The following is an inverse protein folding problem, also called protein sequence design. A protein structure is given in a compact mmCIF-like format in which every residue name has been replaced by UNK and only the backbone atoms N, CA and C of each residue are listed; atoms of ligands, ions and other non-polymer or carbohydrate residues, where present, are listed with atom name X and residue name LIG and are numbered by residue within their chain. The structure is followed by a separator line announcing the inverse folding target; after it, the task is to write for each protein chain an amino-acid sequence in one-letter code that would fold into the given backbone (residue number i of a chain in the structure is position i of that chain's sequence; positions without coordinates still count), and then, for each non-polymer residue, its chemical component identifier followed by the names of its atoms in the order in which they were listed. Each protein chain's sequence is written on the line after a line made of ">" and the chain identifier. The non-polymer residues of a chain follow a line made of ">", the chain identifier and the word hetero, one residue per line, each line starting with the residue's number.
data_IF_771987845564
#
_entry.id   IF_771987845564
#
_cell.length_a   1.000
_cell.length_b   1.000
_cell.length_c   1.000
_cell.angle_alpha   90.00
_cell.angle_beta   90.00
_cell.angle_gamma   90.00
#
_symmetry.space_group_name_H-M   'P 1'
#
loop_
_entity.id
_entity.type
_entity.pdbx_description
1 polymer ?
#
# COMPACT_ATOMS: atom_id res chain seq x y z
N UNK A 1 -25.48 1.92 33.84
CA UNK A 1 -25.37 3.24 33.14
C UNK A 1 -26.42 1.94 32.17
N UNK A 2 -27.41 3.20 31.78
CA UNK A 2 -28.54 3.26 30.57
C UNK A 2 -27.90 2.75 29.11
N UNK A 3 -29.34 1.52 28.83
CA UNK A 3 -28.94 0.76 27.64
C UNK A 3 -28.40 1.99 26.31
N UNK A 4 -29.31 3.39 26.59
CA UNK A 4 -28.44 4.12 25.81
C UNK A 4 -27.13 4.61 25.56
N UNK A 5 -26.87 4.45 27.04
CA UNK A 5 -25.16 4.97 27.15
C UNK A 5 -24.43 4.10 26.72
N UNK A 6 -24.40 3.24 26.85
CA UNK A 6 -23.89 1.91 26.17
C UNK A 6 -23.72 1.35 24.62
N UNK A 7 -24.75 1.89 23.58
CA UNK A 7 -24.69 1.89 22.53
C UNK A 7 -24.21 3.05 22.04
N UNK A 8 -23.99 4.63 22.80
CA UNK A 8 -23.23 5.56 22.28
C UNK A 8 -22.02 5.16 22.66
N UNK A 9 -21.60 4.69 23.46
CA UNK A 9 -20.11 4.04 23.85
C UNK A 9 -19.39 3.51 22.71
N UNK A 10 -20.17 2.10 21.94
CA UNK A 10 -19.72 1.52 21.18
C UNK A 10 -19.56 2.10 20.28
N UNK A 11 -20.61 2.82 19.82
CA UNK A 11 -20.59 3.99 18.71
C UNK A 11 -19.61 4.37 18.63
N UNK A 12 -18.90 5.12 19.31
CA UNK A 12 -17.64 5.96 19.58
C UNK A 12 -16.24 5.43 19.39
N UNK A 13 -16.71 4.12 20.19
CA UNK A 13 -15.24 3.45 20.14
C UNK A 13 -14.88 2.78 18.64
N UNK A 14 -16.10 2.30 18.11
CA UNK A 14 -15.84 1.61 16.75
C UNK A 14 -15.80 2.60 15.34
N UNK A 15 -15.86 3.78 15.81
CA UNK A 15 -15.45 4.96 14.46
C UNK A 15 -14.18 5.08 14.93
N UNK A 16 -13.68 5.62 16.74
CA UNK A 16 -12.04 5.50 16.85
C UNK A 16 -10.99 4.26 16.39
N UNK A 17 -11.53 3.23 16.37
CA UNK A 17 -11.05 2.06 15.78
C UNK A 17 -10.69 1.77 14.45
N UNK A 18 -11.96 2.87 13.57
CA UNK A 18 -11.92 2.49 12.30
C UNK A 18 -10.45 3.84 12.09
N UNK A 19 -11.23 4.59 12.61
CA UNK A 19 -9.93 5.88 11.94
C UNK A 19 -8.10 5.68 12.60
N UNK A 20 -8.49 4.92 13.38
CA UNK A 20 -6.77 3.96 14.01
C UNK A 20 -6.61 3.12 12.99
N UNK A 21 -7.17 2.01 12.22
CA UNK A 21 -7.13 1.16 11.75
C UNK A 21 -6.62 1.54 10.24
N UNK A 22 -7.56 2.78 9.51
CA UNK A 22 -7.19 3.32 8.57
C UNK A 22 -5.68 3.66 8.32
N UNK A 23 -4.89 4.26 9.42
CA UNK A 23 -3.43 4.60 9.57
C UNK A 23 -2.72 3.84 9.77
N UNK A 24 -3.05 2.78 10.23
CA UNK A 24 -2.18 1.79 10.48
C UNK A 24 -1.70 0.51 9.62
N UNK A 25 -0.24 0.37 8.77
CA UNK A 25 0.06 -0.11 7.73
C UNK A 25 1.13 -0.81 8.37
N UNK A 26 1.01 -2.26 7.81
CA UNK A 26 2.82 -3.03 8.30
C UNK A 26 3.27 -4.19 7.09
N UNK A 27 4.26 -4.60 7.30
CA UNK A 27 4.82 -5.40 6.22
C UNK A 27 3.86 -6.65 5.77
N UNK A 28 3.16 -7.49 6.88
CA UNK A 28 2.16 -8.43 6.91
C UNK A 28 0.65 -7.99 6.32
N UNK A 29 0.19 -6.97 6.53
CA UNK A 29 -0.86 -5.99 6.31
C UNK A 29 -0.83 -5.89 4.56
N UNK A 30 0.44 -5.39 4.15
CA UNK A 30 0.83 -4.92 2.47
C UNK A 30 0.90 -5.86 2.22
N UNK A 31 1.97 -7.53 2.32
CA UNK A 31 2.44 -8.31 1.65
C UNK A 31 0.99 -8.54 0.81
N UNK A 32 1.60 -9.28 -0.61
CA UNK A 32 1.19 -9.80 -1.49
C UNK A 32 1.43 -9.11 -3.12
N UNK A 33 1.16 -9.99 -3.45
CA UNK A 33 1.48 -9.47 -5.23
C UNK A 33 0.32 -8.53 -5.88
N UNK A 34 0.65 -7.53 -6.53
CA UNK A 34 -0.41 -6.23 -6.54
C UNK A 34 0.12 -5.86 -8.27
N UNK A 35 -0.72 -5.47 -9.33
CA UNK A 35 -0.44 -5.54 -10.79
C UNK A 35 -1.08 -3.72 -11.19
N UNK A 36 -0.18 -3.21 -11.95
CA UNK A 36 -0.18 -2.24 -12.27
C UNK A 36 -1.40 -1.96 -13.31
N UNK A 37 -2.41 -1.28 -13.52
CA UNK A 37 -3.42 -1.60 -14.77
C UNK A 37 -3.05 -0.25 -15.49
N UNK A 38 -2.55 0.99 -14.96
CA UNK A 38 -2.36 1.89 -16.08
C UNK A 38 -1.44 2.18 -16.87
N UNK A 39 -1.11 2.49 -18.23
CA UNK A 39 -0.14 2.90 -18.96
C UNK A 39 0.85 3.86 -18.26
N UNK A 40 1.91 3.67 -18.68
CA UNK A 40 3.59 4.30 -18.24
C UNK A 40 3.36 5.64 -18.32
N UNK A 41 3.35 6.39 -17.14
CA UNK A 41 2.94 7.27 -17.18
C UNK A 41 3.98 8.44 -16.31
N UNK A 42 4.90 7.85 -15.19
CA UNK A 42 6.09 7.96 -14.53
C UNK A 42 7.65 7.54 -15.35
N UNK A 43 8.38 8.96 -15.45
CA UNK A 43 9.32 8.20 -15.78
C UNK A 43 10.26 7.49 -14.92
N UNK A 44 11.15 6.41 -15.32
CA UNK A 44 11.44 5.10 -14.47
C UNK A 44 10.40 4.50 -13.21
N UNK A 45 8.98 4.57 -13.82
CA UNK A 45 7.96 3.99 -13.01
C UNK A 45 7.57 2.85 -14.30
N UNK A 46 6.19 1.97 -13.32
CA UNK A 46 5.83 0.93 -13.73
C UNK A 46 4.95 1.46 -15.00
N UNK A 47 5.24 -0.24 -15.97
CA UNK A 47 4.46 0.21 -17.34
C UNK A 47 2.77 -0.70 -16.89
N UNK A 48 2.11 -0.58 -17.97
CA UNK A 48 0.70 -1.45 -18.18
C UNK A 48 1.37 -3.20 -17.80
N UNK A 49 0.50 -3.50 -16.71
CA UNK A 49 0.58 -5.20 -16.02
C UNK A 49 2.13 -5.51 -15.47
N UNK A 50 2.87 -4.29 -15.44
CA UNK A 50 3.83 -5.08 -14.52
C UNK A 50 3.68 -5.03 -12.82
N UNK A 51 4.18 -6.51 -12.32
CA UNK A 51 3.91 -6.50 -10.73
C UNK A 51 4.92 -6.11 -10.03
N UNK A 52 4.58 -5.96 -8.81
CA UNK A 52 4.98 -5.57 -7.86
C UNK A 52 4.79 -6.65 -6.43
N UNK A 53 5.40 -7.63 -5.89
CA UNK A 53 5.29 -8.21 -4.89
C UNK A 53 5.93 -7.67 -3.77
N UNK A 54 5.52 -7.84 -2.54
CA UNK A 54 5.85 -7.30 -1.17
C UNK A 54 5.73 -8.20 -0.11
N UNK A 55 7.03 -8.92 0.23
CA UNK A 55 7.11 -9.74 1.43
C UNK A 55 6.76 -9.48 2.32
N UNK A 56 6.59 -10.46 3.53
CA UNK A 56 6.23 -9.78 5.26
C UNK A 56 7.48 -9.26 5.74
N UNK A 57 8.79 -9.80 5.11
CA UNK A 57 10.09 -9.64 5.71
C UNK A 57 10.71 -8.45 5.26
N UNK A 58 10.01 -7.63 4.69
CA UNK A 58 10.35 -6.01 4.08
C UNK A 58 11.30 -6.14 2.41
N UNK A 59 11.03 -7.98 1.84
CA UNK A 59 11.97 -7.24 0.71
C UNK A 59 10.74 -7.03 -0.54
N UNK A 60 10.99 -7.05 -1.29
CA UNK A 60 10.26 -6.66 -2.66
C UNK A 60 10.56 -7.09 -4.20
N UNK A 61 9.89 -7.83 -5.33
CA UNK A 61 10.09 -8.28 -6.67
C UNK A 61 9.74 -7.43 -7.37
N UNK A 62 9.86 -6.70 -8.28
CA UNK A 62 9.21 -5.42 -9.35
C UNK A 62 9.81 -6.00 -11.00
N UNK A 63 8.62 -6.18 -11.66
CA UNK A 63 8.79 -6.17 -13.26
C UNK A 63 9.44 -5.13 -13.64
N UNK A 64 9.07 -4.03 -12.87
CA UNK A 64 10.04 -2.52 -13.41
C UNK A 64 11.52 -2.07 -12.91
N UNK A 65 11.69 -2.48 -11.44
CA UNK A 65 12.52 -2.21 -10.68
C UNK A 65 13.80 -3.07 -9.90
N UNK A 66 13.01 -4.42 -10.63
CA UNK A 66 14.28 -5.47 -10.09
C UNK A 66 13.57 -5.97 -8.50
N UNK A 67 14.55 -6.55 -7.81
CA UNK A 67 14.66 -6.77 -6.34
C UNK A 67 14.88 -5.62 -5.56
N UNK A 68 14.52 -5.48 -4.01
CA UNK A 68 15.15 -5.15 -3.56
C UNK A 68 14.10 -4.91 -2.00
N UNK A 69 14.75 -3.50 -1.15
CA UNK A 69 13.74 -3.51 0.02
C UNK A 69 13.08 -2.88 0.19
N UNK A 70 11.93 -2.88 0.82
CA UNK A 70 11.10 -1.62 1.35
C UNK A 70 11.05 -1.51 2.55
N UNK A 71 10.78 0.07 3.28
CA UNK A 71 10.03 0.14 4.46
C UNK A 71 8.79 1.52 4.63
N UNK A 72 8.15 0.97 5.83
CA UNK A 72 6.81 2.03 5.81
C UNK A 72 6.61 2.72 6.98
N UNK A 73 6.41 3.45 6.53
CA UNK A 73 5.95 4.82 7.53
C UNK A 73 4.75 5.64 7.26
N UNK A 74 3.97 5.17 7.85
CA UNK A 74 2.85 5.78 8.21
C UNK A 74 1.93 5.40 6.94
N UNK A 75 1.30 6.42 5.83
CA UNK A 75 1.06 5.82 4.54
C UNK A 75 1.94 5.58 3.63
N UNK A 76 3.13 5.71 4.10
CA UNK A 76 4.56 6.08 2.83
C UNK A 76 5.13 4.66 2.60
N UNK A 77 5.41 4.44 1.62
CA UNK A 77 5.99 2.90 1.58
C UNK A 77 7.38 3.19 0.09
N UNK A 78 8.99 3.13 1.23
CA UNK A 78 9.65 3.31 -0.23
C UNK A 78 10.15 2.28 -0.34
N UNK A 79 10.69 2.25 -1.87
CA UNK A 79 11.33 0.78 -2.01
C UNK A 79 12.53 1.25 -2.27
N UNK A 80 13.64 0.39 -2.21
CA UNK A 80 15.08 0.78 -2.40
C UNK A 80 15.66 -0.47 -2.88
N UNK A 81 16.15 -0.32 -4.04
CA UNK A 81 16.65 -1.48 -5.09
C UNK A 81 18.30 -0.66 -5.79
N UNK A 82 18.55 -1.90 -6.31
CA UNK A 82 20.32 -1.55 -6.65
C UNK A 82 20.36 -1.41 -8.62
N UNK A 83 20.59 -0.49 -8.80
CA UNK A 83 21.02 -0.72 -10.24
C UNK A 83 22.01 -0.16 -10.45
N UNK A 84 22.62 -0.23 -11.94
CA UNK A 84 24.38 -0.46 -12.63
C UNK A 84 24.94 0.79 -11.96
N UNK A 85 24.39 2.27 -12.11
CA UNK A 85 24.77 3.30 -11.03
C UNK A 85 24.57 3.47 -9.60
N UNK A 86 24.09 2.52 -8.93
CA UNK A 86 23.86 2.72 -7.68
C UNK A 86 22.96 2.31 -6.99
N UNK A 87 21.94 3.04 -5.93
CA UNK A 87 21.20 2.85 -5.11
C UNK A 87 20.08 3.74 -5.46
N UNK A 88 18.89 3.24 -6.03
CA UNK A 88 17.80 3.98 -6.35
C UNK A 88 16.41 3.83 -5.17
N UNK A 89 15.47 4.67 -5.07
CA UNK A 89 14.42 4.57 -4.75
C UNK A 89 13.19 5.00 -5.33
N UNK A 90 12.39 4.55 -4.89
CA UNK A 90 10.52 4.92 -5.34
C UNK A 90 10.01 5.03 -4.25
N UNK A 91 9.44 6.07 -4.43
CA UNK A 91 7.91 6.34 -3.42
C UNK A 91 6.76 5.93 -4.15
N UNK A 92 6.01 5.39 -2.64
CA UNK A 92 4.50 5.12 -3.15
C UNK A 92 3.80 5.35 -2.36
N UNK A 93 2.81 5.45 -2.25
CA UNK A 93 1.48 6.02 -0.94
C UNK A 93 0.51 4.73 -0.87
N UNK A 94 0.46 4.46 0.04
CA UNK A 94 -0.56 3.42 0.40
C UNK A 94 -2.04 4.01 0.88
N UNK A 95 -3.18 3.46 0.19
CA UNK A 95 -4.36 3.78 0.66
C UNK A 95 -5.39 2.77 0.90
N UNK A 96 -6.25 2.37 1.83
CA UNK A 96 -7.30 1.98 1.94
C UNK A 96 -8.61 2.24 1.28
N UNK A 97 -9.33 1.88 0.05
CA UNK A 97 -10.88 2.91 -0.17
C UNK A 97 -11.23 2.24 1.29
N UNK A 98 -12.28 3.08 1.35
CA UNK A 98 -13.50 2.47 2.45
C UNK A 98 -13.08 2.36 3.84
N UNK A 99 -11.76 2.84 4.39
CA UNK A 99 -11.36 1.91 5.76
C UNK A 99 -11.02 0.77 5.82
N UNK A 100 -11.56 0.06 5.30
CA UNK A 100 -11.71 -1.60 5.06
C UNK A 100 -11.11 -2.59 3.38
N UNK A 101 -11.21 -1.42 2.89
CA UNK A 101 -10.82 -2.24 1.12
C UNK A 101 -9.44 -2.79 1.25
N UNK A 102 -9.26 -3.32 -0.13
CA UNK A 102 -8.03 -3.92 -0.07
C UNK A 102 -7.16 -2.48 -0.49
N UNK A 103 -5.77 -2.74 0.57
CA UNK A 103 -4.90 -1.97 0.41
C UNK A 103 -4.21 -1.24 -1.42
N UNK A 104 -4.10 -0.14 -1.92
CA UNK A 104 -3.33 0.07 -2.95
C UNK A 104 -2.72 0.90 -2.84
N UNK A 105 -1.50 0.95 -3.77
CA UNK A 105 -0.16 1.35 -4.07
C UNK A 105 -0.06 2.31 -4.98
N UNK A 106 -0.41 3.59 -4.61
CA UNK A 106 -0.50 4.77 -5.41
C UNK A 106 1.41 5.15 -5.84
N UNK A 107 1.15 5.28 -7.45
CA UNK A 107 2.51 5.78 -8.03
C UNK A 107 2.32 7.23 -7.91
N UNK A 108 0.53 7.67 -8.24
CA UNK A 108 0.37 9.38 -8.49
C UNK A 108 -0.60 9.11 -7.93
N UNK A 109 -0.76 10.00 -6.56
CA UNK A 109 -2.28 9.79 -6.36
C UNK A 109 -2.85 10.74 -6.87
N UNK A 110 -2.42 12.18 -7.14
CA UNK A 110 -3.34 13.15 -7.74
C UNK A 110 -3.93 12.55 -8.82
N UNK A 111 -3.06 11.27 -9.92
CA UNK A 111 -3.48 10.83 -11.11
C UNK A 111 -4.27 9.64 -11.03
N UNK A 112 -4.37 9.03 -9.90
CA UNK A 112 -5.09 7.92 -9.59
C UNK A 112 -4.18 6.49 -9.63
N UNK A 113 -2.96 6.99 -10.19
CA UNK A 113 -2.22 5.53 -10.26
C UNK A 113 -1.96 4.65 -9.64
N UNK A 114 -1.66 3.95 -9.24
CA UNK A 114 -1.83 2.89 -7.92
C UNK A 114 -1.28 0.89 -8.71
N UNK A 115 -0.71 0.42 -7.96
CA UNK A 115 -1.07 -0.90 -7.68
C UNK A 115 -2.08 -1.54 -7.30
N UNK A 116 -3.16 -2.68 -8.15
CA UNK A 116 -4.04 -3.95 -7.66
C UNK A 116 -3.41 -4.55 -6.46
N UNK A 117 -3.95 -4.65 -5.18
CA UNK A 117 -3.75 -6.00 -5.14
C UNK A 117 -4.47 -7.37 -5.70
N UNK A 118 -4.17 -8.11 -5.92
CA UNK A 118 -4.20 -9.89 -6.70
C UNK A 118 -4.50 -10.22 -5.76
N UNK A 119 -6.24 -10.79 -5.41
CA UNK A 119 -6.56 -11.71 -4.52
C UNK A 119 -5.88 -13.05 -4.71
N UNK A 120 -5.32 -14.18 -4.39
CA UNK A 120 -5.61 -15.31 -4.70
C UNK A 120 -7.06 -15.86 -4.53
N UNK A 121 -7.63 -15.97 -5.63
CA UNK A 121 -8.86 -16.83 -5.44
C UNK A 121 -9.06 -18.83 -5.27
#
# INVERSE_FOLDING_TARGET
>A
MNRRNIIIILIVLFIALSLAYDNIYTPRFISGTYIYHFPSAVAEGPNLNDKLTLNDDGKFESDTWGEGTYEISGSDLELTYQYELGNAGFELTIYRPMFWGEPRLYVVKDLGYYFAKVNKN
#
